data_IF_105124878894
#
_entry.id   IF_105124878894
#
_cell.length_a   1.000
_cell.length_b   1.000
_cell.length_c   1.000
_cell.angle_alpha   90.00
_cell.angle_beta   90.00
_cell.angle_gamma   90.00
#
_symmetry.space_group_name_H-M   'P 1'
#
loop_
_entity.id
_entity.type
_entity.pdbx_description
1 polymer ?
#
# COMPACT_ATOMS: atom_id res chain seq x y z
N UNK A 1 -7.64 4.16 -9.22
CA UNK A 1 -7.34 4.47 -8.10
C UNK A 1 -6.78 5.89 -8.14
N UNK A 2 -6.52 7.08 -7.08
CA UNK A 2 -5.88 8.21 -7.25
C UNK A 2 -4.72 8.34 -7.39
N UNK A 3 -3.34 7.04 -7.08
CA UNK A 3 -1.99 7.41 -7.15
C UNK A 3 -1.76 7.30 -9.04
N UNK A 4 -2.46 6.48 -9.59
CA UNK A 4 -2.61 5.90 -11.07
C UNK A 4 -2.92 8.08 -11.98
N UNK A 5 -3.81 8.28 -11.24
CA UNK A 5 -4.51 9.43 -12.55
C UNK A 5 -3.27 10.44 -11.50
N UNK A 6 -2.52 10.93 -10.58
CA UNK A 6 -1.69 12.01 -10.27
C UNK A 6 -0.04 11.86 -11.24
N UNK A 7 -0.24 10.17 -11.24
CA UNK A 7 1.01 10.19 -12.07
C UNK A 7 0.95 10.74 -13.02
N UNK A 8 -0.37 9.93 -14.06
CA UNK A 8 -1.06 10.39 -15.64
C UNK A 8 -0.80 11.45 -15.80
N UNK A 9 -0.97 12.59 -14.27
CA UNK A 9 -1.76 14.12 -14.73
C UNK A 9 -0.20 15.08 -14.34
N UNK A 10 1.08 14.60 -13.66
CA UNK A 10 2.19 15.45 -13.39
C UNK A 10 3.23 14.92 -15.11
N UNK A 11 3.67 15.89 -15.42
CA UNK A 11 5.03 15.84 -16.00
C UNK A 11 5.99 15.51 -15.94
N UNK A 12 6.34 14.35 -17.30
CA UNK A 12 7.38 13.46 -16.90
C UNK A 12 8.79 14.31 -15.78
N UNK A 13 8.92 15.48 -16.01
CA UNK A 13 10.16 16.34 -15.06
C UNK A 13 9.69 16.43 -13.99
N UNK A 14 8.17 16.27 -13.67
CA UNK A 14 7.71 15.63 -11.73
C UNK A 14 7.85 14.68 -11.54
N UNK A 15 7.80 13.67 -12.19
CA UNK A 15 7.92 12.08 -11.78
C UNK A 15 8.84 11.80 -10.68
N UNK A 16 10.32 12.51 -11.11
CA UNK A 16 11.02 12.16 -9.63
C UNK A 16 10.85 12.45 -8.09
N UNK A 17 9.77 13.86 -8.08
CA UNK A 17 9.59 14.27 -7.16
C UNK A 17 8.60 13.18 -6.15
N UNK A 18 7.58 12.46 -7.23
CA UNK A 18 6.78 11.86 -6.77
C UNK A 18 6.96 10.38 -5.85
N UNK A 19 7.09 10.62 -4.36
CA UNK A 19 7.35 9.20 -3.73
C UNK A 19 6.26 8.53 -3.86
N UNK A 20 5.98 7.41 -3.54
CA UNK A 20 4.84 6.45 -3.02
C UNK A 20 5.01 5.92 -2.37
N UNK A 21 4.71 5.43 -0.68
CA UNK A 21 5.01 4.73 0.31
C UNK A 21 3.79 3.34 0.63
N UNK A 22 4.33 2.02 0.82
CA UNK A 22 3.27 1.34 1.52
C UNK A 22 3.39 1.20 2.27
N UNK A 23 2.50 1.10 3.26
CA UNK A 23 2.13 1.32 5.10
C UNK A 23 3.09 0.26 5.81
N UNK A 24 4.26 0.73 6.06
CA UNK A 24 5.08 -0.30 7.33
C UNK A 24 4.58 -0.16 8.41
N UNK A 25 4.32 -1.45 9.50
CA UNK A 25 4.19 -0.65 10.87
C UNK A 25 5.11 -0.92 11.86
N UNK A 26 5.62 -0.16 12.98
CA UNK A 26 6.77 -0.20 13.76
C UNK A 26 7.49 -1.45 13.61
N UNK A 27 6.64 -2.77 14.11
CA UNK A 27 7.29 -3.83 14.48
C UNK A 27 8.05 -4.53 12.96
N UNK A 28 7.76 -4.36 11.77
CA UNK A 28 7.58 -4.79 10.37
C UNK A 28 8.94 -3.93 9.10
N UNK A 29 9.59 -4.69 8.36
CA UNK A 29 10.23 -4.34 7.82
C UNK A 29 9.84 -4.74 6.50
N UNK A 30 8.50 -5.57 6.10
CA UNK A 30 7.52 -5.18 4.80
C UNK A 30 6.21 -4.70 5.03
N UNK A 31 5.53 -4.16 4.26
CA UNK A 31 4.38 -3.99 4.05
C UNK A 31 3.36 -5.08 4.54
N UNK A 32 2.60 -4.51 5.25
CA UNK A 32 1.54 -5.16 5.46
C UNK A 32 0.48 -5.09 4.23
N UNK A 33 0.49 -5.96 3.03
CA UNK A 33 -0.39 -6.43 2.10
C UNK A 33 -1.95 -6.78 2.49
N UNK A 34 -2.78 -6.00 2.15
CA UNK A 34 -4.21 -6.02 2.53
C UNK A 34 -5.01 -7.35 1.86
N UNK A 35 -4.36 -8.88 2.74
CA UNK A 35 -5.15 -10.12 2.57
C UNK A 35 -6.92 -9.57 2.40
N UNK A 36 -7.49 -9.19 1.41
CA UNK A 36 -8.99 -9.39 0.99
C UNK A 36 -9.54 -8.96 1.95
N UNK A 37 -9.41 -7.56 2.88
CA UNK A 37 -10.07 -7.42 3.58
C UNK A 37 -11.22 -6.27 3.25
N UNK A 38 -12.72 -6.32 3.56
CA UNK A 38 -13.72 -5.47 3.48
C UNK A 38 -13.18 -4.07 3.89
N UNK A 39 -12.25 -3.64 3.61
CA UNK A 39 -11.78 -2.13 4.14
C UNK A 39 -13.07 -1.28 3.53
N UNK A 40 -14.13 -1.16 4.84
CA UNK A 40 -14.82 -0.24 4.68
C UNK A 40 -13.43 1.36 4.39
N UNK A 41 -13.68 1.58 3.06
CA UNK A 41 -12.96 3.35 3.13
C UNK A 41 -13.58 4.17 4.05
N UNK A 42 -12.52 4.51 4.25
CA UNK A 42 -13.12 6.17 5.05
C UNK A 42 -14.69 5.99 5.19
N UNK A 43 -15.01 5.78 6.67
CA UNK A 43 -16.52 4.96 6.58
C UNK A 43 -17.53 6.14 5.79
N UNK A 44 -18.26 5.60 5.07
CA UNK A 44 -19.26 6.29 4.61
C UNK A 44 -20.24 7.05 5.86
N UNK A 45 -20.13 6.06 7.18
CA UNK A 45 -20.38 6.68 7.97
C UNK A 45 -19.98 7.97 8.61
N UNK A 46 -18.19 8.29 8.09
CA UNK A 46 -17.82 9.69 8.83
C UNK A 46 -18.93 10.61 7.84
N UNK A 47 -18.70 10.50 6.46
CA UNK A 47 -18.99 11.49 5.62
C UNK A 47 -20.54 11.96 5.51
N UNK A 48 -21.41 10.69 6.07
CA UNK A 48 -22.80 11.29 6.26
C UNK A 48 -23.64 11.30 7.42
N UNK A 49 -22.72 10.91 8.83
CA UNK A 49 -23.20 10.46 9.39
C UNK A 49 -22.32 11.11 11.00
N UNK A 50 -21.22 11.76 10.67
CA UNK A 50 -20.90 12.30 11.66
C UNK A 50 -20.47 14.07 11.45
N UNK A 51 -20.70 15.00 12.37
CA UNK A 51 -20.07 16.31 11.97
C UNK A 51 -18.68 16.53 12.01
N UNK A 52 -17.75 16.47 11.20
CA UNK A 52 -16.28 16.33 11.30
C UNK A 52 -15.96 18.35 10.65
N UNK A 53 -14.63 18.68 11.25
CA UNK A 53 -13.91 19.67 10.47
C UNK A 53 -12.75 19.34 10.24
N UNK A 54 -12.40 19.40 9.38
CA UNK A 54 -10.71 19.13 8.79
C UNK A 54 -10.13 20.45 9.16
N UNK A 55 -9.02 21.03 9.66
CA UNK A 55 -8.33 22.15 10.27
C UNK A 55 -7.19 22.09 9.66
N UNK A 56 -6.53 22.91 8.60
CA UNK A 56 -5.31 23.01 8.26
C UNK A 56 -4.38 23.47 9.30
N UNK A 57 -3.26 22.67 9.28
CA UNK A 57 -2.51 23.35 10.44
C UNK A 57 -1.29 24.16 9.73
N UNK A 58 -1.00 25.19 9.47
CA UNK A 58 0.45 25.54 8.77
C UNK A 58 1.97 26.10 10.25
N UNK A 59 2.12 25.33 10.58
CA UNK A 59 2.96 25.52 11.71
C UNK A 59 4.04 24.25 11.57
N UNK A 60 4.66 24.90 11.67
CA UNK A 60 6.45 23.86 12.16
C UNK A 60 6.37 23.25 13.20
N UNK A 61 6.29 23.96 14.17
CA UNK A 61 6.56 22.95 15.06
C UNK A 61 5.45 22.28 15.06
N UNK A 62 4.03 22.06 15.02
CA UNK A 62 3.14 21.43 15.37
C UNK A 62 3.74 20.06 14.11
N UNK A 63 3.62 20.49 12.96
CA UNK A 63 3.81 19.36 11.39
C UNK A 63 5.21 18.77 12.17
N UNK A 64 6.07 18.76 12.70
CA UNK A 64 7.29 18.47 12.73
C UNK A 64 6.74 17.15 14.03
N UNK A 65 6.12 18.10 15.24
CA UNK A 65 5.74 16.54 16.38
C UNK A 65 4.82 15.48 15.68
N UNK A 66 3.79 15.70 14.78
CA UNK A 66 3.37 14.53 14.22
C UNK A 66 4.14 13.90 13.25
N UNK A 67 5.04 14.31 12.33
CA UNK A 67 5.74 13.86 11.52
C UNK A 67 6.33 12.80 12.82
N UNK A 68 7.00 13.44 13.63
CA UNK A 68 8.18 12.56 14.61
C UNK A 68 7.40 11.61 15.29
N UNK A 69 5.97 12.03 15.69
CA UNK A 69 4.70 10.73 16.11
C UNK A 69 4.24 9.75 15.35
N UNK A 70 4.47 10.11 14.13
CA UNK A 70 3.95 9.16 12.47
C UNK A 70 5.47 8.50 13.08
N UNK A 71 6.38 8.53 12.40
CA UNK A 71 7.94 7.83 12.60
C UNK A 71 8.00 7.02 13.82
N UNK A 72 7.57 7.65 14.95
CA UNK A 72 7.58 6.48 16.59
C UNK A 72 6.75 5.36 16.10
N UNK A 73 5.80 5.68 15.31
CA UNK A 73 3.96 4.44 15.55
C UNK A 73 4.44 3.49 13.86
N UNK A 74 5.46 3.77 13.39
CA UNK A 74 5.60 3.32 11.79
C UNK A 74 7.25 3.36 10.90
N UNK A 75 6.94 2.31 10.15
CA UNK A 75 8.40 2.38 9.92
C UNK A 75 8.56 2.51 8.22
N UNK A 76 7.17 2.97 7.72
CA UNK A 76 6.52 3.37 6.23
C UNK A 76 7.85 4.23 6.04
N UNK A 77 8.38 5.33 6.60
CA UNK A 77 9.93 5.92 6.05
C UNK A 77 11.14 5.62 5.66
N UNK A 78 10.87 4.23 5.98
CA UNK A 78 12.39 2.99 6.33
C UNK A 78 12.29 2.29 5.28
N UNK A 79 11.42 1.41 5.54
CA UNK A 79 10.55 0.23 4.39
C UNK A 79 9.96 0.68 3.49
N UNK A 80 9.19 1.43 3.51
CA UNK A 80 7.75 1.56 2.76
C UNK A 80 7.86 2.05 1.28
N UNK A 81 8.72 2.24 0.91
CA UNK A 81 9.38 3.07 -0.60
C UNK A 81 8.89 2.15 -1.74
N UNK A 82 8.21 2.89 -3.04
CA UNK A 82 8.00 1.74 -3.75
C UNK A 82 8.58 2.49 -4.92
N UNK A 83 9.33 1.80 -6.20
CA UNK A 83 9.61 2.00 -7.50
C UNK A 83 8.98 3.22 -8.01
N UNK A 84 9.25 3.93 -8.61
CA UNK A 84 8.59 5.26 -8.98
C UNK A 84 8.35 4.79 -10.57
N UNK A 85 8.84 3.84 -11.28
CA UNK A 85 8.31 3.18 -12.46
C UNK A 85 7.52 2.46 -12.72
N UNK A 86 7.30 1.23 -11.64
CA UNK A 86 6.42 0.70 -11.85
C UNK A 86 5.17 0.36 -10.60
N UNK A 87 5.61 1.43 -9.56
CA UNK A 87 4.91 1.23 -8.58
C UNK A 87 4.59 -0.19 -7.40
N UNK A 88 5.87 -1.14 -7.32
CA UNK A 88 6.05 -2.05 -6.71
C UNK A 88 6.79 -2.14 -5.44
N UNK A 89 6.34 -2.69 -4.74
CA UNK A 89 7.09 -2.64 -3.29
C UNK A 89 8.17 -3.71 -3.69
N UNK A 90 9.55 -3.62 -3.46
CA UNK A 90 10.67 -4.36 -3.61
C UNK A 90 11.51 -4.59 -1.69
N UNK A 91 11.68 -5.71 -1.35
CA UNK A 91 13.09 -5.39 -0.11
C UNK A 91 14.21 -5.31 -0.41
N UNK A 92 15.29 -5.07 0.57
CA UNK A 92 16.86 -5.06 -0.35
C UNK A 92 17.47 -5.59 -1.30
N UNK A 93 16.77 -7.29 -1.35
CA UNK A 93 17.39 -7.82 -2.33
C UNK A 93 16.33 -8.17 -3.32
N UNK A 94 15.42 -6.89 -3.42
CA UNK A 94 14.61 -6.93 -5.17
C UNK A 94 13.51 -7.80 -4.87
N UNK A 95 13.19 -8.16 -4.18
CA UNK A 95 12.02 -9.34 -3.64
C UNK A 95 10.83 -8.45 -3.34
N UNK A 96 9.66 -8.90 -4.08
CA UNK A 96 8.34 -8.62 -4.02
C UNK A 96 7.69 -8.46 -2.39
N UNK A 97 7.38 -7.87 -1.80
CA UNK A 97 6.19 -8.50 -0.48
C UNK A 97 5.61 -9.80 -1.01
N UNK A 98 5.82 -10.43 0.45
CA UNK A 98 4.74 -12.32 0.07
C UNK A 98 3.15 -12.01 -0.03
N UNK A 99 2.58 -11.98 -1.01
CA UNK A 99 1.37 -12.28 -1.06
C UNK A 99 0.81 -11.16 -1.72
N UNK A 100 1.75 -10.34 -2.77
CA UNK A 100 1.43 -9.13 -3.75
C UNK A 100 0.88 -10.02 -4.95
N UNK A 101 -0.45 -9.49 -5.10
CA UNK A 101 -0.91 -9.80 -6.36
C UNK A 101 -0.47 -8.59 -7.49
N UNK A 102 0.64 -8.99 -8.46
CA UNK A 102 1.48 -7.93 -9.01
C UNK A 102 0.87 -7.51 -10.02
N UNK A 103 0.64 -6.19 -10.43
CA UNK A 103 -0.39 -5.46 -11.32
C UNK A 103 -0.01 -5.80 -12.89
N UNK A 104 0.55 -6.77 -12.89
CA UNK A 104 0.37 -7.68 -14.51
C UNK A 104 0.18 -9.05 -13.93
N UNK A 105 -0.84 -9.78 -14.14
CA UNK A 105 -1.16 -11.05 -14.76
C UNK A 105 -0.82 -11.02 -16.10
N UNK A 106 0.37 -11.36 -16.27
CA UNK A 106 0.99 -11.58 -17.48
C UNK A 106 0.38 -13.02 -18.46
N UNK A 107 0.67 -13.45 -19.32
CA UNK A 107 0.06 -14.55 -20.13
C UNK A 107 -0.43 -15.68 -19.49
N UNK A 108 0.39 -15.85 -18.31
CA UNK A 108 0.33 -17.17 -17.31
C UNK A 108 -0.31 -17.63 -16.01
N UNK A 109 -1.31 -16.37 -16.19
CA UNK A 109 -2.02 -16.21 -15.02
C UNK A 109 -2.75 -17.31 -14.55
N UNK A 110 -3.01 -17.91 -15.85
CA UNK A 110 -4.30 -19.09 -15.52
C UNK A 110 -3.23 -20.34 -15.07
N UNK A 111 -1.66 -20.63 -15.22
CA UNK A 111 -1.00 -21.24 -14.72
C UNK A 111 -1.48 -21.44 -13.11
N UNK A 112 -1.25 -20.52 -12.70
CA UNK A 112 -1.12 -19.65 -11.35
C UNK A 112 -2.49 -20.11 -10.64
N UNK A 113 -3.63 -19.77 -11.49
CA UNK A 113 -4.92 -20.38 -11.09
C UNK A 113 -5.05 -21.95 -11.00
N UNK A 114 -4.98 -22.31 -12.33
CA UNK A 114 -4.85 -24.15 -12.24
C UNK A 114 -4.36 -24.12 -11.18
N UNK A 115 -3.26 -24.63 -10.77
CA UNK A 115 -2.39 -25.13 -9.82
C UNK A 115 -2.77 -24.82 -8.21
N UNK A 116 -3.56 -23.42 -7.77
CA UNK A 116 -4.26 -22.93 -6.45
C UNK A 116 -5.53 -24.09 -6.53
N UNK A 117 -5.85 -24.52 -7.79
CA UNK A 117 -7.06 -25.14 -7.50
C UNK A 117 -6.72 -26.28 -7.29
N UNK A 118 -5.93 -26.88 -7.56
CA UNK A 118 -5.45 -28.22 -7.76
C UNK A 118 -4.76 -28.53 -6.39
N UNK A 119 -4.10 -27.28 -5.33
CA UNK A 119 -4.09 -27.40 -4.26
C UNK A 119 -5.18 -27.33 -2.85
N UNK A 120 -5.97 -26.87 -3.61
CA UNK A 120 -7.31 -26.54 -3.22
C UNK A 120 -8.56 -27.80 -2.76
N UNK A 121 -7.59 -28.82 -4.01
CA UNK A 121 -9.05 -30.26 -3.50
C UNK A 121 -7.67 -30.89 -3.62
N UNK A 122 -6.82 -30.70 -3.03
CA UNK A 122 -5.79 -31.95 -2.46
C UNK A 122 -5.74 -31.10 -0.90
N UNK A 123 -6.41 -30.32 -1.04
CA UNK A 123 -6.19 -29.66 0.91
C UNK A 123 -7.40 -29.55 1.53
N UNK A 124 -8.35 -30.17 0.67
CA UNK A 124 -10.10 -30.05 1.82
C UNK A 124 -10.16 -31.10 2.33
N UNK A 125 -9.29 -31.85 3.31
CA UNK A 125 -9.50 -32.62 4.40
C UNK A 125 -8.66 -32.17 5.30
N UNK A 126 -9.04 -31.85 6.21
CA UNK A 126 -9.34 -31.50 7.72
C UNK A 126 -8.77 -30.44 8.25
N UNK A 127 -10.07 -29.79 9.11
CA UNK A 127 -10.30 -28.54 9.49
C UNK A 127 -10.72 -27.54 9.08
#
# INVERSE_FOLDING_TARGET
MVAHKLFTTLKPEHHKNLHWYWYVAKDMMEPIVAKKKQLETEDTQSWFHSQEVNVMFDSEMICRAWIDGLRRNQNTHLYGEVSQEDGIWRDKAGNQAKDVIGVNPGKFSWAKGLLGAIERVRGQGGF
#
